data_IF_317395025707
#
_entry.id   IF_317395025707
#
_cell.length_a   1.000
_cell.length_b   1.000
_cell.length_c   1.000
_cell.angle_alpha   90.00
_cell.angle_beta   90.00
_cell.angle_gamma   90.00
#
_symmetry.space_group_name_H-M   'P 1'
#
loop_
_entity.id
_entity.type
_entity.pdbx_description
1 polymer ?
#
# COMPACT_ATOMS: atom_id res chain seq x y z
N UNK A 1 -0.86 17.17 2.73
CA UNK A 1 -1.84 17.18 1.37
C UNK A 1 -2.52 16.27 1.20
N UNK A 2 -3.43 16.10 0.35
CA UNK A 2 -4.59 14.87 -0.03
C UNK A 2 -4.28 15.03 -1.46
N UNK A 3 -4.97 13.51 -1.81
CA UNK A 3 -4.61 13.03 -3.24
C UNK A 3 -5.93 13.22 -4.05
N UNK A 4 -7.19 13.80 -3.20
CA UNK A 4 -8.61 13.78 -3.78
C UNK A 4 -9.33 14.19 -2.79
N UNK A 5 -10.12 15.22 -2.83
CA UNK A 5 -11.39 16.11 -2.04
C UNK A 5 -12.28 15.37 -2.45
N UNK A 6 -13.27 15.18 -1.56
CA UNK A 6 -14.41 15.06 -1.84
C UNK A 6 -15.83 15.67 -0.69
N UNK A 7 -16.62 16.16 -1.35
CA UNK A 7 -17.81 17.16 -0.85
C UNK A 7 -19.03 16.27 -0.53
N UNK A 8 -19.02 16.19 0.59
CA UNK A 8 -20.39 15.02 0.90
C UNK A 8 -21.19 16.16 0.94
N UNK A 9 -21.77 17.47 1.61
CA UNK A 9 -22.23 18.40 1.67
C UNK A 9 -22.13 19.35 2.23
N UNK A 10 -22.70 20.93 1.33
CA UNK A 10 -22.21 22.26 1.34
C UNK A 10 -23.31 22.78 0.74
N UNK A 11 -23.72 24.10 1.42
CA UNK A 11 -24.76 24.74 0.75
C UNK A 11 -23.64 26.06 0.13
N UNK A 12 -24.69 26.69 -0.71
CA UNK A 12 -23.60 27.94 -1.73
C UNK A 12 -22.81 28.75 -1.26
N UNK A 13 -22.95 28.62 -0.04
CA UNK A 13 -21.53 29.66 0.89
C UNK A 13 -20.97 29.07 2.07
N UNK A 14 -21.07 27.81 1.75
CA UNK A 14 -19.83 26.59 3.11
C UNK A 14 -18.55 27.08 2.66
N UNK A 15 -17.70 26.74 4.11
CA UNK A 15 -16.63 26.78 4.37
C UNK A 15 -15.96 25.84 2.78
N UNK A 16 -16.41 24.55 2.67
CA UNK A 16 -16.02 23.86 1.73
C UNK A 16 -15.71 24.25 0.38
N UNK A 17 -16.61 25.65 0.36
CA UNK A 17 -16.67 25.30 -1.48
C UNK A 17 -14.88 25.97 -1.29
N UNK A 18 -14.27 27.06 -0.49
CA UNK A 18 -13.12 27.85 -0.34
C UNK A 18 -12.38 27.14 -0.72
N UNK A 19 -11.94 25.57 0.30
CA UNK A 19 -11.46 24.27 0.42
C UNK A 19 -11.50 23.57 -1.79
N UNK A 20 -12.47 23.79 -1.83
CA UNK A 20 -12.88 22.88 -3.32
C UNK A 20 -12.47 24.00 -4.33
N UNK A 21 -12.09 25.47 -4.48
CA UNK A 21 -11.24 26.12 -4.91
C UNK A 21 -9.91 26.14 -4.83
N UNK A 22 -9.04 25.70 -3.76
CA UNK A 22 -7.82 25.93 -3.50
C UNK A 22 -7.50 25.03 -4.32
N UNK A 23 -8.25 23.60 -4.26
CA UNK A 23 -7.95 22.27 -4.77
C UNK A 23 -7.71 22.09 -6.01
N UNK A 24 -8.56 22.80 -6.78
CA UNK A 24 -8.68 23.39 -8.06
C UNK A 24 -7.93 24.09 -8.49
N UNK A 25 -7.04 25.20 -7.84
CA UNK A 25 -6.34 25.73 -7.93
C UNK A 25 -5.19 25.08 -8.07
N UNK A 26 -4.73 24.31 -7.07
CA UNK A 26 -3.42 23.43 -7.29
C UNK A 26 -3.65 21.94 -7.95
N UNK A 27 -4.72 22.19 -8.74
CA UNK A 27 -4.73 20.96 -10.10
C UNK A 27 -5.09 19.65 -9.37
N UNK A 28 -6.06 19.65 -8.18
CA UNK A 28 -6.42 17.94 -7.46
C UNK A 28 -7.26 17.95 -7.98
N UNK A 29 -7.99 16.46 -7.68
CA UNK A 29 -9.11 16.11 -8.10
C UNK A 29 -9.90 16.36 -7.11
N UNK A 30 -10.93 17.22 -7.54
CA UNK A 30 -11.91 17.60 -6.90
C UNK A 30 -13.29 16.45 -6.73
N UNK A 31 -14.28 16.37 -5.96
CA UNK A 31 -15.53 15.14 -5.86
C UNK A 31 -16.73 15.67 -4.84
N UNK A 32 -17.75 15.87 -5.84
CA UNK A 32 -18.80 16.27 -5.25
C UNK A 32 -20.08 15.23 -5.35
N UNK A 33 -20.75 14.96 -3.83
CA UNK A 33 -22.55 13.94 -4.25
C UNK A 33 -23.13 14.83 -4.73
N UNK A 34 -24.15 14.38 -5.55
CA UNK A 34 -24.94 15.12 -5.73
C UNK A 34 -26.13 15.57 -4.97
N UNK A 35 -27.18 16.15 -4.62
CA UNK A 35 -28.44 16.33 -3.84
C UNK A 35 -29.40 16.65 -4.71
N UNK A 36 -30.42 16.78 -3.28
CA UNK A 36 -31.80 17.75 -3.91
C UNK A 36 -31.59 19.00 -4.01
N UNK A 37 -32.04 19.48 -5.25
CA UNK A 37 -31.81 21.06 -5.70
C UNK A 37 -32.72 21.90 -4.97
N UNK A 38 -33.76 21.32 -4.11
CA UNK A 38 -34.37 22.09 -3.02
C UNK A 38 -33.11 22.27 -1.51
N UNK A 39 -32.56 21.28 -1.48
CA UNK A 39 -31.58 21.09 -0.05
C UNK A 39 -30.89 22.36 -0.24
N UNK A 40 -30.95 23.26 0.70
CA UNK A 40 -29.75 24.19 1.21
C UNK A 40 -28.47 23.59 1.34
N UNK A 41 -28.34 22.40 1.77
CA UNK A 41 -27.11 21.46 2.18
C UNK A 41 -26.59 21.04 0.48
N UNK A 42 -27.01 20.81 -0.51
CA UNK A 42 -26.72 20.43 -1.65
C UNK A 42 -26.43 21.27 -2.74
N UNK A 43 -27.01 22.43 -2.17
CA UNK A 43 -26.60 23.96 -3.22
C UNK A 43 -25.18 23.77 -3.63
N UNK A 44 -24.29 23.72 -2.90
CA UNK A 44 -22.96 24.01 -3.25
C UNK A 44 -22.60 22.85 -3.63
N UNK A 45 -22.81 21.69 -3.54
CA UNK A 45 -22.09 20.49 -4.16
C UNK A 45 -22.93 20.46 -5.52
N UNK A 46 -23.71 20.82 -5.67
CA UNK A 46 -24.74 21.10 -7.43
C UNK A 46 -23.27 21.99 -8.11
N UNK A 47 -23.24 23.20 -7.15
CA UNK A 47 -22.79 24.02 -8.10
C UNK A 47 -21.68 23.99 -8.39
N UNK A 48 -20.56 22.95 -7.78
CA UNK A 48 -19.40 23.06 -8.11
C UNK A 48 -19.76 21.88 -9.57
N UNK A 49 -20.47 20.59 -9.16
CA UNK A 49 -20.99 19.75 -10.68
C UNK A 49 -21.62 20.69 -11.72
N UNK A 50 -21.87 21.55 -11.36
CA UNK A 50 -22.75 22.41 -12.80
C UNK A 50 -21.69 23.27 -13.40
N UNK A 51 -19.99 23.41 -12.92
CA UNK A 51 -19.36 24.42 -13.17
C UNK A 51 -18.10 23.90 -13.73
N UNK A 52 -17.74 22.01 -13.46
CA UNK A 52 -17.23 21.40 -13.78
C UNK A 52 -16.01 21.65 -12.53
N UNK A 53 -16.35 22.27 -11.72
CA UNK A 53 -15.40 22.78 -10.70
C UNK A 53 -15.27 20.72 -10.00
N UNK A 54 -15.99 20.15 -9.95
CA UNK A 54 -16.54 18.90 -9.16
C UNK A 54 -16.90 17.44 -10.48
N UNK A 55 -16.04 16.78 -9.93
CA UNK A 55 -16.33 15.68 -10.54
C UNK A 55 -17.60 14.52 -9.62
N UNK A 56 -18.93 14.44 -10.42
CA UNK A 56 -19.87 14.09 -9.53
C UNK A 56 -19.59 12.52 -9.51
N UNK A 57 -19.20 12.34 -8.10
CA UNK A 57 -19.43 10.72 -7.82
C UNK A 57 -20.51 10.26 -6.79
N UNK A 58 -21.71 8.91 -7.05
CA UNK A 58 -22.38 8.42 -5.96
C UNK A 58 -22.14 7.36 -5.32
N UNK A 59 -21.05 6.62 -5.37
CA UNK A 59 -20.48 5.56 -4.49
C UNK A 59 -18.86 5.82 -4.49
N UNK A 60 -18.45 5.07 -3.76
CA UNK A 60 -16.78 4.77 -3.72
C UNK A 60 -16.35 4.20 -4.65
N UNK A 61 -16.85 3.24 -5.36
CA UNK A 61 -16.29 2.36 -6.74
C UNK A 61 -16.16 3.47 -7.79
N UNK A 62 -17.08 4.89 -7.83
CA UNK A 62 -17.19 5.97 -8.90
C UNK A 62 -15.36 6.44 -8.56
N UNK A 63 -15.23 6.82 -7.59
CA UNK A 63 -13.81 7.40 -6.94
C UNK A 63 -12.95 6.46 -7.42
N UNK A 64 -12.76 5.25 -7.07
CA UNK A 64 -11.49 4.44 -7.35
C UNK A 64 -11.34 4.25 -8.49
N UNK A 65 -12.27 4.29 -9.44
CA UNK A 65 -12.19 4.78 -10.74
C UNK A 65 -11.90 5.58 -11.40
N UNK A 66 -12.83 6.79 -10.99
CA UNK A 66 -11.90 8.28 -11.57
C UNK A 66 -10.43 8.36 -11.27
N UNK A 67 -10.34 7.75 -9.89
CA UNK A 67 -8.77 8.37 -9.49
C UNK A 67 -7.79 6.57 -10.26
N UNK A 68 -8.15 6.25 -10.92
CA UNK A 68 -7.50 4.75 -11.71
C UNK A 68 -7.22 4.07 -10.58
N UNK A 69 -7.68 3.86 -9.09
CA UNK A 69 -7.27 3.16 -7.78
C UNK A 69 -7.41 1.58 -8.57
N UNK A 70 -6.81 0.88 -8.89
CA UNK A 70 -6.76 -0.38 -9.12
C UNK A 70 -7.17 -1.39 -7.53
N UNK A 71 -7.82 -1.57 -7.29
CA UNK A 71 -8.15 -2.92 -6.91
C UNK A 71 -7.26 -4.33 -7.08
N UNK A 72 -6.02 -3.63 -6.81
CA UNK A 72 -5.12 -4.75 -6.60
C UNK A 72 -5.52 -5.49 -5.58
N UNK A 73 -6.28 -6.49 -5.74
CA UNK A 73 -6.90 -7.96 -5.10
C UNK A 73 -4.67 -8.33 -5.72
N UNK A 74 -4.19 -8.18 -4.49
CA UNK A 74 -2.77 -9.06 -4.81
C UNK A 74 -3.62 -10.39 -4.58
N UNK A 75 -3.83 -11.35 -5.61
CA UNK A 75 -3.72 -12.73 -5.67
C UNK A 75 -2.16 -13.09 -5.12
N UNK A 76 -2.37 -13.81 -4.09
CA UNK A 76 -1.51 -13.75 -3.11
C UNK A 76 -0.55 -14.66 -4.51
N UNK A 77 0.59 -14.22 -5.01
CA UNK A 77 2.03 -14.88 -5.97
C UNK A 77 1.48 -15.82 -5.37
N UNK A 78 1.23 -16.93 -5.77
CA UNK A 78 1.58 -19.01 -5.46
C UNK A 78 2.69 -18.90 -6.11
N UNK A 79 3.60 -18.65 -5.31
CA UNK A 79 5.30 -18.51 -5.37
C UNK A 79 5.03 -20.10 -5.52
N UNK A 80 5.42 -20.59 -6.87
CA UNK A 80 5.78 -21.81 -6.98
C UNK A 80 7.13 -22.15 -6.11
N UNK A 81 6.86 -22.71 -4.96
CA UNK A 81 8.16 -23.30 -4.27
C UNK A 81 8.71 -24.37 -4.72
N UNK A 82 9.67 -23.76 -5.53
CA UNK A 82 10.76 -25.19 -5.50
C UNK A 82 10.67 -26.52 -5.03
N UNK A 83 9.96 -27.51 -5.30
CA UNK A 83 9.65 -28.88 -4.42
C UNK A 83 11.34 -29.23 -3.85
N UNK A 84 12.61 -28.98 -4.73
CA UNK A 84 13.86 -28.85 -4.66
C UNK A 84 14.73 -27.79 -4.46
N UNK A 85 15.07 -27.17 -3.28
CA UNK A 85 15.88 -26.17 -3.49
C UNK A 85 17.00 -26.90 -3.09
N UNK A 86 17.72 -27.35 -3.90
CA UNK A 86 19.45 -26.82 -3.61
C UNK A 86 19.88 -26.26 -2.62
N UNK A 87 20.23 -26.07 -1.04
CA UNK A 87 21.37 -25.59 -0.26
C UNK A 87 22.10 -25.43 -0.45
N UNK A 88 22.69 -24.61 -0.26
CA UNK A 88 24.73 -24.79 0.38
C UNK A 88 24.79 -25.18 1.60
N UNK A 89 26.03 -25.77 2.28
CA UNK A 89 26.01 -26.04 3.38
C UNK A 89 25.85 -25.03 4.67
N UNK A 90 25.93 -23.63 3.93
CA UNK A 90 25.52 -22.27 4.66
C UNK A 90 24.18 -22.01 4.72
N UNK A 91 23.64 -22.36 3.65
CA UNK A 91 22.27 -21.89 3.46
C UNK A 91 21.11 -22.76 4.30
N UNK A 92 21.87 -24.17 4.47
CA UNK A 92 21.20 -24.82 5.12
C UNK A 92 20.93 -24.53 6.54
N UNK A 93 21.73 -24.47 7.07
CA UNK A 93 22.54 -24.00 8.45
C UNK A 93 21.37 -22.72 8.98
N UNK A 94 21.35 -21.75 7.84
CA UNK A 94 20.06 -20.77 8.30
C UNK A 94 18.90 -21.40 8.14
N UNK A 95 18.35 -21.72 7.06
CA UNK A 95 16.79 -22.09 7.00
C UNK A 95 16.74 -23.22 8.15
N UNK A 96 17.58 -23.82 9.05
CA UNK A 96 17.83 -24.68 10.17
C UNK A 96 17.36 -24.02 11.43
N UNK A 97 17.99 -22.70 11.48
CA UNK A 97 17.94 -21.69 13.05
C UNK A 97 16.50 -20.79 12.35
N UNK A 98 16.59 -20.36 11.47
CA UNK A 98 15.05 -20.08 11.32
C UNK A 98 13.72 -20.47 11.51
N UNK A 99 13.88 -22.24 11.24
CA UNK A 99 12.74 -23.33 11.23
C UNK A 99 12.85 -23.40 13.21
N UNK A 100 13.78 -23.10 13.37
CA UNK A 100 13.63 -23.94 15.18
C UNK A 100 13.18 -22.64 16.34
N UNK A 101 13.90 -21.17 15.62
CA UNK A 101 13.18 -19.76 16.35
C UNK A 101 12.31 -19.27 15.60
N UNK A 102 12.17 -19.12 14.38
CA UNK A 102 11.34 -18.37 13.71
C UNK A 102 11.61 -17.10 13.26
N UNK A 103 11.64 -15.62 13.88
CA UNK A 103 12.00 -14.66 13.63
C UNK A 103 13.33 -14.27 14.51
N UNK A 104 14.45 -14.27 13.51
CA UNK A 104 15.86 -13.90 14.09
C UNK A 104 16.41 -12.83 13.44
N UNK A 105 17.32 -12.22 14.74
CA UNK A 105 18.17 -10.82 13.63
C UNK A 105 19.50 -11.38 13.28
N UNK A 106 19.86 -10.28 12.00
CA UNK A 106 20.82 -10.89 11.84
C UNK A 106 22.19 -10.81 12.55
N UNK A 107 21.88 -10.39 13.74
CA UNK A 107 23.26 -10.97 14.63
C UNK A 107 22.88 -12.11 15.39
N UNK A 108 21.96 -12.47 16.10
CA UNK A 108 21.71 -14.01 16.19
C UNK A 108 21.92 -14.83 15.49
N UNK A 109 21.52 -14.61 14.16
CA UNK A 109 22.03 -15.55 12.99
C UNK A 109 23.64 -15.71 13.16
N UNK A 110 24.11 -14.76 13.18
CA UNK A 110 25.61 -14.49 12.92
C UNK A 110 26.40 -15.23 14.26
N UNK A 111 25.91 -15.25 15.39
CA UNK A 111 26.30 -15.39 16.83
C UNK A 111 26.15 -17.40 16.78
N UNK A 112 25.32 -17.84 15.95
CA UNK A 112 24.90 -19.01 15.86
C UNK A 112 25.22 -20.22 14.60
N UNK A 113 25.33 -19.49 13.41
CA UNK A 113 25.64 -20.00 11.94
C UNK A 113 27.37 -20.64 11.95
N UNK A 114 27.93 -20.20 12.91
CA UNK A 114 29.56 -19.53 12.86
C UNK A 114 30.17 -19.29 11.39
N UNK A 115 29.33 -18.33 10.67
CA UNK A 115 29.16 -18.60 9.17
C UNK A 115 29.96 -17.03 9.10
N UNK A 116 30.93 -16.80 8.04
CA UNK A 116 32.04 -15.24 7.52
C UNK A 116 30.77 -14.65 7.11
N UNK A 117 30.86 -12.99 7.70
CA UNK A 117 29.75 -11.99 7.25
C UNK A 117 29.86 -11.52 5.85
N UNK A 118 30.70 -12.08 4.93
CA UNK A 118 30.63 -12.13 3.97
C UNK A 118 29.79 -13.33 3.08
N UNK A 119 29.79 -14.51 3.59
CA UNK A 119 29.17 -16.03 2.97
C UNK A 119 27.67 -15.46 3.63
N UNK A 120 27.70 -15.36 5.30
CA UNK A 120 25.98 -15.17 5.47
C UNK A 120 24.79 -13.80 4.26
N UNK A 121 25.61 -12.97 4.43
CA UNK A 121 24.86 -11.53 3.57
C UNK A 121 24.73 -12.33 2.10
N UNK A 122 25.55 -13.37 1.62
CA UNK A 122 25.39 -13.91 0.28
C UNK A 122 24.27 -15.20 0.42
N UNK A 123 24.28 -16.05 1.41
CA UNK A 123 23.58 -16.95 1.65
C UNK A 123 21.57 -16.10 1.92
N UNK A 124 21.82 -15.45 2.80
CA UNK A 124 21.00 -14.50 2.89
C UNK A 124 19.90 -14.07 1.80
N UNK A 125 21.01 -13.53 1.24
CA UNK A 125 20.38 -12.92 -0.27
C UNK A 125 19.85 -13.70 -1.23
N UNK A 126 20.72 -15.19 -1.52
CA UNK A 126 20.26 -16.01 -2.15
C UNK A 126 18.74 -16.82 -1.51
N UNK A 127 18.60 -17.10 -0.45
CA UNK A 127 17.71 -17.71 0.18
C UNK A 127 16.28 -16.81 0.09
N UNK A 128 16.25 -15.30 -0.12
CA UNK A 128 15.77 -14.36 -0.14
C UNK A 128 15.17 -14.38 -1.61
N UNK A 129 16.15 -14.58 -2.95
CA UNK A 129 15.92 -14.65 -4.06
C UNK A 129 14.92 -15.45 -4.49
N UNK A 130 15.29 -16.71 -3.54
CA UNK A 130 14.52 -18.12 -3.90
C UNK A 130 13.06 -18.03 -3.47
N UNK A 131 12.98 -17.02 -2.19
CA UNK A 131 11.50 -17.29 -1.69
C UNK A 131 11.03 -17.69 -0.51
N UNK A 132 12.43 -18.09 0.16
CA UNK A 132 12.38 -19.23 1.47
C UNK A 132 12.45 -18.26 2.74
N UNK A 133 13.04 -17.29 2.55
CA UNK A 133 12.67 -15.95 3.76
C UNK A 133 12.25 -14.67 3.34
N UNK A 134 11.95 -13.33 4.11
CA UNK A 134 11.36 -12.50 3.86
C UNK A 134 12.58 -12.40 4.79
N UNK A 135 13.05 -10.74 4.22
CA UNK A 135 13.43 -9.79 5.28
C UNK A 135 12.11 -8.63 5.98
N UNK A 136 12.41 -8.47 7.56
CA UNK A 136 11.30 -7.62 8.16
C UNK A 136 12.42 -6.38 8.47
N UNK A 137 11.89 -5.36 8.69
CA UNK A 137 11.82 -3.96 8.99
C UNK A 137 12.98 -4.47 10.39
N UNK A 138 14.13 -3.80 10.37
CA UNK A 138 15.35 -3.70 11.66
C UNK A 138 16.20 -5.18 11.34
N UNK A 139 16.12 -5.32 9.94
CA UNK A 139 17.67 -6.40 9.65
C UNK A 139 16.58 -7.96 10.32
N UNK A 140 15.61 -8.29 10.42
CA UNK A 140 14.92 -9.74 11.23
C UNK A 140 14.68 -10.42 9.68
N UNK A 141 15.29 -11.51 10.13
CA UNK A 141 14.52 -12.70 8.85
C UNK A 141 13.61 -13.65 9.33
N UNK A 142 12.81 -14.01 8.43
CA UNK A 142 11.33 -15.55 8.64
C UNK A 142 11.13 -16.27 7.19
N UNK A 143 11.38 -17.21 7.90
CA UNK A 143 10.44 -18.14 6.59
C UNK A 143 9.31 -17.76 5.92
N UNK A 144 8.92 -17.98 5.11
CA UNK A 144 7.93 -17.35 3.83
C UNK A 144 7.11 -18.47 4.07
#
# INVERSE_FOLDING_TARGET
ICDALIIIESGKKGGSLITAELANSYNKDVFAIPGRTIDHKSEGCNYLIQHNKASLITNAADLMQLMNWKLQHKKKRTQQKQLFIELTADERKLVELLQSRGNCSIDELFLKACISSSSMAAALLSLEMQGVITSLPGKIYRMD
#
